data_IF_333252002142
#
_entry.id   IF_333252002142
#
_cell.length_a   1.000
_cell.length_b   1.000
_cell.length_c   1.000
_cell.angle_alpha   90.00
_cell.angle_beta   90.00
_cell.angle_gamma   90.00
#
_symmetry.space_group_name_H-M   'P 1'
#
loop_
_entity.id
_entity.type
_entity.pdbx_description
1 polymer ?
#
# COMPACT_ATOMS: atom_id res chain seq x y z
N UNK A 1 2.82 -1.94 2.94
CA UNK A 1 1.91 -1.18 3.23
C UNK A 1 0.87 -0.51 2.28
N UNK A 2 0.19 -1.47 1.51
CA UNK A 2 -1.01 -0.52 0.32
C UNK A 2 -1.79 0.48 1.25
N UNK A 3 -1.36 1.42 1.25
CA UNK A 3 -2.20 2.89 1.20
C UNK A 3 -3.39 2.20 0.24
N UNK A 4 -4.39 1.49 0.88
CA UNK A 4 -5.65 1.90 0.75
C UNK A 4 -5.57 3.78 0.26
N UNK A 5 -5.83 4.16 -0.65
CA UNK A 5 -5.42 5.83 -0.83
C UNK A 5 -6.82 5.90 0.01
N UNK A 6 -7.30 6.40 1.58
CA UNK A 6 -8.51 6.97 1.81
C UNK A 6 -8.72 8.01 1.31
N UNK A 7 -9.28 8.52 0.08
CA UNK A 7 -9.49 9.46 -0.62
C UNK A 7 -8.15 10.24 -0.42
N UNK A 8 -6.88 10.36 -0.91
CA UNK A 8 -6.32 12.07 -0.60
C UNK A 8 -7.18 13.30 -1.69
N UNK A 9 -7.89 13.60 -0.58
CA UNK A 9 -8.24 15.38 -1.24
C UNK A 9 -7.83 16.05 -2.20
N UNK A 10 -8.76 16.15 -3.27
CA UNK A 10 -8.71 16.73 -4.59
C UNK A 10 -8.19 17.87 -3.92
N UNK A 11 -7.95 18.60 -2.79
CA UNK A 11 -8.59 20.27 -2.12
C UNK A 11 -6.83 20.93 -2.28
N UNK A 12 -6.20 20.34 -3.30
CA UNK A 12 -4.60 20.82 -3.44
C UNK A 12 -4.10 22.00 -4.52
N UNK A 13 -5.39 21.91 -5.63
CA UNK A 13 -4.48 23.15 -6.96
C UNK A 13 -5.43 24.14 -7.30
N UNK A 14 -6.17 24.89 -5.86
CA UNK A 14 -7.48 25.84 -6.46
C UNK A 14 -6.73 27.02 -5.48
N UNK A 15 -5.71 27.39 -5.48
CA UNK A 15 -5.85 28.68 -4.50
C UNK A 15 -4.40 29.73 -5.64
N UNK A 16 -4.57 29.93 -6.44
CA UNK A 16 -4.45 31.02 -6.84
C UNK A 16 -5.38 32.08 -7.54
N UNK A 17 -5.92 32.91 -6.93
CA UNK A 17 -7.22 34.02 -7.29
C UNK A 17 -6.51 35.53 -8.13
N UNK A 18 -7.79 35.09 -9.56
CA UNK A 18 -7.80 36.29 -10.30
C UNK A 18 -9.23 35.65 -10.57
N UNK A 19 -9.94 36.73 -10.24
CA UNK A 19 -11.34 37.29 -10.24
C UNK A 19 -11.76 37.36 -12.09
N UNK A 20 -12.91 36.62 -12.46
CA UNK A 20 -14.09 36.72 -13.30
C UNK A 20 -14.87 35.63 -13.32
N UNK A 21 -16.38 36.00 -12.93
CA UNK A 21 -17.39 34.81 -13.12
C UNK A 21 -17.69 34.27 -14.31
N UNK A 22 -18.27 33.76 -14.52
CA UNK A 22 -18.45 33.07 -15.82
C UNK A 22 -18.60 31.33 -16.07
N UNK A 23 -19.93 31.02 -15.57
CA UNK A 23 -20.70 29.53 -15.93
C UNK A 23 -19.85 28.34 -16.28
N UNK A 24 -19.38 27.36 -15.68
CA UNK A 24 -20.69 25.73 -15.94
C UNK A 24 -20.25 25.21 -14.45
N UNK A 25 -21.05 24.28 -13.96
CA UNK A 25 -21.25 23.71 -12.88
C UNK A 25 -21.29 22.13 -12.71
N UNK A 26 -19.79 21.92 -13.74
CA UNK A 26 -19.15 20.36 -13.70
C UNK A 26 -17.38 20.60 -13.65
N UNK A 27 -17.55 20.35 -12.07
CA UNK A 27 -15.92 19.67 -11.98
C UNK A 27 -15.59 19.33 -12.85
N UNK A 28 -14.93 18.63 -13.69
CA UNK A 28 -14.27 17.40 -14.29
C UNK A 28 -13.30 16.45 -14.12
N UNK A 29 -13.32 16.95 -12.46
CA UNK A 29 -12.68 16.11 -11.32
C UNK A 29 -13.49 14.64 -11.36
N UNK A 30 -13.12 13.30 -11.69
CA UNK A 30 -13.56 11.99 -11.21
C UNK A 30 -13.74 11.68 -10.22
N UNK A 31 -15.63 11.19 -9.83
CA UNK A 31 -15.72 10.75 -8.05
C UNK A 31 -14.81 9.77 -7.89
N UNK A 32 -14.62 9.36 -6.40
CA UNK A 32 -14.29 8.18 -6.03
C UNK A 32 -14.99 6.94 -6.73
N UNK A 33 -16.07 6.78 -6.74
CA UNK A 33 -16.56 5.93 -7.55
C UNK A 33 -16.54 5.52 -8.72
N UNK A 34 -16.02 6.66 -9.47
CA UNK A 34 -15.70 6.82 -11.00
C UNK A 34 -14.20 6.27 -11.42
N UNK A 35 -13.08 6.48 -10.34
CA UNK A 35 -12.07 6.12 -10.53
C UNK A 35 -11.63 4.62 -9.95
N UNK A 36 -12.49 4.31 -8.89
CA UNK A 36 -12.80 2.48 -8.42
C UNK A 36 -13.17 1.84 -9.44
N UNK A 37 -14.25 2.40 -10.52
CA UNK A 37 -14.74 1.17 -11.56
C UNK A 37 -13.83 1.61 -12.82
N UNK A 38 -13.45 2.81 -13.19
CA UNK A 38 -12.24 2.67 -14.22
C UNK A 38 -11.67 1.11 -14.57
N UNK A 39 -11.51 0.44 -15.53
CA UNK A 39 -10.40 -0.56 -15.47
C UNK A 39 -9.08 -0.15 -15.58
N UNK A 40 -7.85 -0.37 -14.53
CA UNK A 40 -6.62 -0.06 -14.41
C UNK A 40 -5.83 -0.54 -14.71
N UNK A 41 -4.64 -0.87 -15.11
CA UNK A 41 -3.61 -1.14 -15.18
C UNK A 41 -2.25 -1.07 -14.25
N UNK A 42 -1.74 -1.89 -13.85
CA UNK A 42 -0.88 -1.18 -12.47
C UNK A 42 0.53 -1.98 -13.38
N UNK A 43 1.58 -1.11 -13.36
CA UNK A 43 2.81 -2.04 -13.90
C UNK A 43 3.84 -2.09 -12.88
N UNK A 44 3.44 -1.40 -11.97
CA UNK A 44 5.04 -1.46 -10.92
C UNK A 44 4.09 -1.35 -9.30
N UNK A 45 3.96 -2.70 -8.86
CA UNK A 45 4.14 -2.65 -7.54
C UNK A 45 4.75 -3.73 -7.04
N UNK A 46 4.44 -3.85 -5.53
CA UNK A 46 5.40 -4.38 -4.57
C UNK A 46 4.88 -5.49 -4.07
N UNK A 47 5.40 -6.44 -4.45
CA UNK A 47 4.50 -7.70 -3.24
C UNK A 47 4.88 -7.52 -1.41
N UNK A 48 5.86 -7.21 -1.63
CA UNK A 48 6.72 -6.89 -0.23
C UNK A 48 6.61 -5.62 0.40
N UNK A 49 6.26 -4.75 -0.65
CA UNK A 49 5.54 -3.48 0.00
C UNK A 49 4.15 -3.16 0.45
N UNK A 50 3.43 -4.26 -0.07
CA UNK A 50 2.38 -4.12 -0.14
C UNK A 50 1.24 -4.70 1.27
N UNK A 51 1.63 -5.75 2.08
CA UNK A 51 1.14 -6.41 3.11
C UNK A 51 0.07 -5.45 3.68
N UNK A 52 -1.06 -6.11 4.09
CA UNK A 52 -2.00 -5.45 5.27
C UNK A 52 -1.90 -5.71 6.63
N UNK A 53 -1.97 -4.58 7.84
CA UNK A 53 -1.10 -4.61 8.79
C UNK A 53 -1.38 -5.59 9.74
N UNK A 54 -2.43 -6.04 9.85
CA UNK A 54 -3.05 -7.24 10.60
C UNK A 54 -2.85 -8.48 9.83
N UNK A 55 -2.43 -9.35 8.87
CA UNK A 55 -1.32 -9.82 8.18
C UNK A 55 -0.16 -9.78 8.62
N UNK A 56 0.45 -8.46 8.49
CA UNK A 56 1.30 -8.99 9.47
C UNK A 56 1.93 -9.12 10.76
N UNK A 57 1.00 -8.51 11.35
CA UNK A 57 1.03 -9.08 12.94
C UNK A 57 0.52 -10.72 13.02
N UNK A 58 0.18 -10.88 12.46
CA UNK A 58 -0.38 -12.42 12.07
C UNK A 58 0.98 -13.20 11.94
N UNK A 59 1.31 -13.10 10.67
CA UNK A 59 2.61 -13.55 10.24
C UNK A 59 4.05 -13.56 11.18
N UNK A 60 4.14 -12.31 11.76
CA UNK A 60 4.80 -12.28 12.99
C UNK A 60 4.50 -13.02 14.31
N UNK A 61 3.40 -13.44 14.50
CA UNK A 61 3.37 -13.94 15.83
C UNK A 61 3.43 -15.65 15.24
N UNK A 62 3.05 -16.03 13.79
CA UNK A 62 2.92 -17.17 13.41
C UNK A 62 4.70 -17.48 13.01
N UNK A 63 5.44 -17.04 12.66
CA UNK A 63 6.65 -16.91 12.28
C UNK A 63 7.99 -16.79 13.86
N UNK A 64 7.36 -16.23 14.43
CA UNK A 64 8.24 -16.13 15.79
C UNK A 64 8.98 -14.72 15.36
N UNK A 65 8.44 -13.87 14.76
CA UNK A 65 9.33 -12.17 14.77
C UNK A 65 9.03 -11.37 15.37
N UNK A 66 9.89 -11.25 16.09
CA UNK A 66 9.94 -10.63 17.42
C UNK A 66 9.94 -8.63 17.04
N UNK A 67 10.94 -8.44 15.93
CA UNK A 67 10.85 -6.96 15.22
C UNK A 67 10.15 -5.91 14.93
N UNK A 68 8.75 -6.19 15.22
CA UNK A 68 8.16 -5.01 14.84
C UNK A 68 7.90 -4.11 15.94
N UNK A 69 7.80 -2.45 15.45
CA UNK A 69 8.05 -1.83 16.16
C UNK A 69 6.56 -1.80 17.06
N UNK A 70 5.71 -2.01 16.17
CA UNK A 70 4.34 -2.32 16.93
C UNK A 70 3.42 -4.09 16.55
N UNK A 71 2.43 -4.42 17.50
CA UNK A 71 2.12 -5.14 17.66
C UNK A 71 0.35 -5.01 16.84
N UNK A 72 0.13 -3.54 17.39
CA UNK A 72 -1.53 -3.39 17.25
C UNK A 72 -1.45 -3.42 15.99
N UNK A 73 -2.55 -4.09 14.52
CA UNK A 73 -2.74 -3.99 13.58
C UNK A 73 -2.48 -2.58 13.08
N UNK A 74 -3.57 -1.41 13.59
CA UNK A 74 -3.91 -0.35 13.97
C UNK A 74 -2.75 0.73 13.92
N UNK A 75 -1.97 0.45 15.13
CA UNK A 75 -0.89 1.50 14.94
C UNK A 75 0.55 0.60 14.57
N UNK A 76 0.43 -0.92 13.91
CA UNK A 76 1.34 -0.68 13.33
C UNK A 76 1.40 -0.33 11.72
N UNK A 77 -0.39 0.14 11.43
CA UNK A 77 -1.07 0.66 9.84
C UNK A 77 -0.37 2.47 10.10
N UNK A 78 -0.13 3.07 11.22
CA UNK A 78 0.33 3.60 11.47
C UNK A 78 1.47 4.18 11.43
N UNK A 79 2.25 3.52 11.97
CA UNK A 79 3.93 3.42 11.89
C UNK A 79 4.65 3.72 10.60
N UNK A 80 4.06 2.59 9.43
CA UNK A 80 4.37 2.30 8.26
C UNK A 80 4.30 3.70 7.68
N UNK A 81 2.78 4.07 7.71
CA UNK A 81 2.89 5.28 7.08
C UNK A 81 3.59 6.73 7.22
N UNK A 82 3.55 6.74 8.58
CA UNK A 82 4.58 7.77 9.06
C UNK A 82 6.11 7.57 8.67
N UNK A 83 6.48 6.18 8.84
CA UNK A 83 8.06 6.22 8.53
C UNK A 83 8.09 5.78 6.59
N UNK A 84 7.08 5.99 5.75
CA UNK A 84 6.98 5.68 4.46
C UNK A 84 7.26 7.38 4.08
N UNK A 85 6.55 8.19 4.86
CA UNK A 85 6.45 9.47 4.60
C UNK A 85 6.95 10.00 5.40
N UNK A 86 8.11 9.89 6.12
CA UNK A 86 9.22 10.97 6.64
C UNK A 86 10.21 11.80 5.79
N UNK A 87 10.18 11.64 4.34
CA UNK A 87 11.03 12.35 3.77
C UNK A 87 12.40 11.13 4.02
N UNK A 88 12.70 10.33 4.89
CA UNK A 88 13.82 9.65 4.95
C UNK A 88 13.92 8.50 4.01
N UNK A 89 14.88 8.51 3.32
CA UNK A 89 14.85 7.26 2.28
C UNK A 89 15.46 5.52 2.82
N UNK A 90 16.10 6.00 4.44
CA UNK A 90 16.42 4.94 5.68
C UNK A 90 14.89 4.08 6.17
N UNK A 91 13.94 5.29 6.45
CA UNK A 91 13.00 5.57 7.32
C UNK A 91 12.04 4.47 6.13
N UNK A 92 12.11 4.92 5.20
CA UNK A 92 11.24 4.16 3.96
C UNK A 92 11.87 2.59 3.85
N UNK A 93 12.65 2.71 4.03
CA UNK A 93 13.47 0.92 3.64
C UNK A 93 12.77 0.30 4.83
N UNK A 94 13.52 0.88 5.99
CA UNK A 94 12.91 0.11 7.34
C UNK A 94 11.73 -0.72 7.36
N UNK A 95 10.49 0.06 6.86
CA UNK A 95 9.56 -0.68 6.35
C UNK A 95 9.46 -1.62 5.37
N UNK A 96 10.34 -1.93 4.50
CA UNK A 96 10.53 -3.47 3.90
C UNK A 96 11.65 -4.25 4.61
N UNK A 97 12.19 -3.99 5.71
CA UNK A 97 12.10 -5.08 6.79
C UNK A 97 11.56 -5.80 7.70
N UNK A 98 10.70 -5.18 7.63
CA UNK A 98 9.38 -6.08 8.67
C UNK A 98 8.84 -6.78 7.71
N UNK A 99 8.23 -6.58 6.53
CA UNK A 99 7.49 -7.07 5.51
C UNK A 99 8.27 -8.14 4.67
N UNK A 100 9.43 -8.15 4.48
CA UNK A 100 10.12 -8.63 4.10
C UNK A 100 10.63 -10.07 5.65
N UNK A 101 10.94 -9.60 6.61
CA UNK A 101 11.06 -10.46 7.84
C UNK A 101 9.79 -11.40 7.91
N UNK A 102 8.52 -11.09 7.35
CA UNK A 102 7.50 -12.09 8.13
C UNK A 102 7.18 -12.94 6.84
N UNK A 103 7.30 -12.58 5.74
CA UNK A 103 7.55 -13.33 4.47
C UNK A 103 7.90 -14.42 4.15
N UNK A 104 8.73 -15.28 5.09
CA UNK A 104 10.04 -16.15 4.98
C UNK A 104 9.61 -17.54 4.58
N UNK A 105 8.50 -17.52 4.77
CA UNK A 105 7.58 -18.88 4.48
C UNK A 105 6.93 -19.07 2.82
N UNK A 106 6.83 -20.30 2.46
CA UNK A 106 5.77 -20.52 1.30
C UNK A 106 4.61 -20.11 1.60
N UNK A 107 4.34 -20.23 2.69
CA UNK A 107 2.45 -20.11 3.17
C UNK A 107 2.48 -18.71 3.33
N UNK A 108 3.16 -17.91 3.90
CA UNK A 108 3.23 -16.65 3.65
C UNK A 108 3.41 -16.07 2.76
N UNK A 109 4.07 -16.48 1.92
CA UNK A 109 4.08 -15.61 0.51
C UNK A 109 2.92 -15.95 -0.25
N UNK A 110 2.77 -17.26 -0.32
CA UNK A 110 0.45 -17.58 -0.81
C UNK A 110 -0.60 -16.91 0.00
N UNK A 111 -0.79 -16.62 1.00
CA UNK A 111 -1.46 -15.35 1.74
C UNK A 111 -1.48 -14.37 1.02
N UNK A 112 0.23 -13.57 1.06
CA UNK A 112 0.42 -12.13 0.59
C UNK A 112 0.15 -12.06 -0.61
N UNK A 113 0.43 -12.90 -1.18
CA UNK A 113 0.02 -12.96 -2.86
C UNK A 113 -1.66 -13.14 -3.12
N UNK A 114 -1.88 -13.74 -2.35
CA UNK A 114 -3.87 -13.72 -2.68
C UNK A 114 -4.39 -12.61 -2.20
N UNK A 115 -3.89 -12.22 -0.92
CA UNK A 115 -4.79 -10.61 -0.24
C UNK A 115 -4.01 -9.67 -1.90
N UNK A 116 -2.61 -9.98 -2.07
CA UNK A 116 -2.35 -9.05 -3.00
C UNK A 116 -3.28 -8.55 -3.64
N UNK A 117 -3.94 -10.07 -4.67
CA UNK A 117 -4.68 -10.04 -5.89
C UNK A 117 -6.12 -9.41 -5.51
N UNK A 118 -6.75 -10.38 -4.45
CA UNK A 118 -8.40 -9.80 -3.93
C UNK A 118 -7.82 -7.87 -3.75
N UNK A 119 -7.27 -7.18 -3.17
CA UNK A 119 -7.16 -5.34 -2.92
C UNK A 119 -7.29 -5.41 -3.88
N UNK A 120 -6.36 -5.41 -5.06
CA UNK A 120 -6.37 -5.22 -6.70
C UNK A 120 -7.83 -4.81 -7.33
N UNK A 121 -8.08 -6.43 -7.24
CA UNK A 121 -9.42 -6.43 -7.89
C UNK A 121 -10.79 -5.57 -7.27
N UNK A 122 -10.91 -5.58 -6.08
CA UNK A 122 -11.25 -4.75 -4.92
C UNK A 122 -11.13 -2.88 -5.70
N UNK A 123 -9.87 -2.79 -5.82
CA UNK A 123 -9.50 -1.60 -6.76
C UNK A 123 -10.31 -1.32 -7.96
N UNK A 124 -10.57 -2.11 -8.54
CA UNK A 124 -10.85 -1.99 -10.43
C UNK A 124 -9.68 -2.52 -11.28
N UNK A 125 -8.53 -2.51 -10.61
CA UNK A 125 -7.44 -3.36 -11.63
C UNK A 125 -7.58 -4.56 -12.51
N UNK A 126 -7.74 -4.59 -13.54
CA UNK A 126 -8.17 -5.30 -14.30
C UNK A 126 -6.44 -6.65 -14.88
N UNK A 127 -5.55 -5.82 -14.57
CA UNK A 127 -4.16 -5.85 -14.79
C UNK A 127 -2.97 -5.90 -14.36
N UNK A 128 -2.42 -6.18 -13.52
CA UNK A 128 -1.19 -6.01 -12.49
C UNK A 128 0.14 -7.11 -12.76
N UNK A 129 1.27 -6.30 -13.21
CA UNK A 129 2.73 -6.71 -12.70
C UNK A 129 3.15 -6.58 -11.28
N UNK A 130 3.27 -7.65 -11.08
CA UNK A 130 3.85 -7.52 -9.00
C UNK A 130 5.06 -7.80 -9.33
N UNK A 131 5.75 -7.30 -8.42
CA UNK A 131 7.71 -7.48 -8.30
C UNK A 131 7.78 -7.90 -6.92
N UNK A 132 8.91 -8.45 -6.85
CA UNK A 132 9.34 -8.85 -5.17
C UNK A 132 10.92 -9.06 -5.45
N UNK A 133 11.53 -9.15 -3.94
CA UNK A 133 12.56 -9.32 -4.09
C UNK A 133 13.20 -10.87 -3.43
N UNK A 134 13.03 -11.21 -4.56
CA UNK A 134 13.50 -12.82 -3.98
C UNK A 134 14.73 -13.55 -3.15
N UNK A 135 15.76 -12.85 -3.09
CA UNK A 135 16.86 -13.07 -1.87
C UNK A 135 16.84 -12.31 -0.97
N UNK A 136 15.68 -11.62 -0.77
CA UNK A 136 15.25 -11.18 0.76
C UNK A 136 14.43 -11.84 1.27
N UNK A 137 13.46 -12.26 0.63
CA UNK A 137 11.87 -12.78 1.08
C UNK A 137 12.32 -14.23 0.87
N UNK A 138 13.22 -15.36 1.24
CA UNK A 138 13.38 -16.45 1.34
C UNK A 138 14.91 -16.26 2.02
N UNK A 139 15.04 -16.77 3.51
CA UNK A 139 16.32 -17.12 4.35
C UNK A 139 16.93 -18.13 3.02
N UNK A 140 17.87 -18.65 2.44
CA UNK A 140 18.74 -19.47 1.94
C UNK A 140 18.63 -20.52 3.02
N UNK A 141 18.03 -21.62 2.50
CA UNK A 141 17.98 -23.16 2.64
C UNK A 141 19.05 -23.72 2.72
#
# INVERSE_FOLDING_TARGET
MRVTVPYLSLTFYARRGYGAQMTSEHSHEPTPEQIRRAPKVLLHDHLDGGLRPGTIVDLARETGYEALPENEPDKLGVWFREAADSGSLERYLETFSHTVGVMQTRDALVRVAAECAEDLAEDGVVYAEIRYAPNSTSRAG
#
